data_IF_657252483304
#
_entry.id   IF_657252483304
#
_cell.length_a   1.000
_cell.length_b   1.000
_cell.length_c   1.000
_cell.angle_alpha   90.00
_cell.angle_beta   90.00
_cell.angle_gamma   90.00
#
_symmetry.space_group_name_H-M   'P 1'
#
loop_
_entity.id
_entity.type
_entity.pdbx_description
1 polymer ?
#
# COMPACT_ATOMS: atom_id res chain seq x y z
N UNK A 1 7.67 3.68 16.66
CA UNK A 1 6.78 3.06 15.48
C UNK A 1 6.67 4.86 14.95
N UNK A 2 6.23 4.73 13.61
CA UNK A 2 5.49 5.71 12.90
C UNK A 2 4.29 5.54 12.02
N UNK A 3 3.60 6.27 11.84
CA UNK A 3 2.11 6.26 10.62
C UNK A 3 2.55 5.10 9.47
N UNK A 4 3.83 5.29 8.68
CA UNK A 4 4.35 4.59 7.92
C UNK A 4 4.72 3.09 7.88
N UNK A 5 5.14 2.78 9.23
CA UNK A 5 5.25 1.66 9.85
C UNK A 5 3.77 0.61 9.71
N UNK A 6 3.03 1.68 10.81
CA UNK A 6 1.66 0.78 11.40
C UNK A 6 1.33 0.79 9.77
N UNK A 7 0.77 1.08 8.99
CA UNK A 7 0.24 1.36 7.69
C UNK A 7 0.72 0.02 6.78
N UNK A 8 2.04 -0.08 7.04
CA UNK A 8 2.56 -1.34 6.01
C UNK A 8 1.74 -2.41 6.79
N UNK A 9 1.97 -2.77 8.72
CA UNK A 9 2.07 -3.77 9.38
C UNK A 9 0.34 -3.96 9.33
N UNK A 10 -0.62 -3.00 9.29
CA UNK A 10 -2.24 -3.50 8.63
C UNK A 10 -2.79 -3.66 7.69
N UNK A 11 -1.88 -3.39 6.94
CA UNK A 11 -1.82 -3.94 5.41
C UNK A 11 -2.14 -5.63 5.33
N UNK A 12 -1.03 -6.23 5.76
CA UNK A 12 -1.28 -7.48 5.85
C UNK A 12 -1.65 -7.77 6.74
N UNK A 13 -2.46 -7.72 7.38
CA UNK A 13 -3.82 -8.09 8.30
C UNK A 13 -5.30 -7.68 8.09
N UNK A 14 -5.27 -6.56 7.14
CA UNK A 14 -6.78 -6.06 6.23
C UNK A 14 -6.98 -6.97 4.79
N UNK A 15 -5.80 -7.40 4.25
CA UNK A 15 -5.55 -7.53 3.03
C UNK A 15 -4.86 -8.94 2.90
N UNK A 16 -5.91 -9.88 2.04
CA UNK A 16 -5.47 -11.10 1.92
C UNK A 16 -3.73 -11.10 1.30
N UNK A 17 -3.47 -12.17 0.97
CA UNK A 17 -1.95 -12.54 0.21
C UNK A 17 -1.99 -12.90 -0.84
N UNK A 18 -3.61 -12.85 -1.47
CA UNK A 18 -3.75 -13.20 -3.12
C UNK A 18 -3.70 -11.93 -3.30
N UNK A 19 -4.72 -10.73 -2.80
CA UNK A 19 -5.00 -9.74 -2.85
C UNK A 19 -3.67 -8.66 -2.95
N UNK A 20 -2.72 -8.89 -2.11
CA UNK A 20 -1.81 -8.25 -2.25
C UNK A 20 -0.49 -8.66 -3.30
N UNK A 21 -0.80 -9.50 -3.90
CA UNK A 21 -0.03 -10.03 -5.01
C UNK A 21 -0.35 -9.79 -6.38
N UNK A 22 -1.80 -9.54 -6.33
CA UNK A 22 -2.72 -9.49 -7.79
C UNK A 22 -3.11 -7.48 -7.91
N UNK A 23 -3.41 -7.07 -6.89
CA UNK A 23 -4.02 -5.81 -6.55
C UNK A 23 -2.55 -4.91 -6.77
N UNK A 24 -2.67 -3.75 -7.40
CA UNK A 24 -2.34 -2.45 -7.47
C UNK A 24 -2.80 -1.66 -6.07
N UNK A 25 -2.53 -0.27 -5.67
CA UNK A 25 -2.77 0.26 -4.17
C UNK A 25 -4.14 0.93 -4.59
N UNK A 26 -4.61 0.98 -5.77
CA UNK A 26 -5.67 1.78 -6.50
C UNK A 26 -6.47 1.50 -7.90
N UNK A 27 -5.83 0.61 -8.31
CA UNK A 27 -5.94 0.20 -9.94
C UNK A 27 -5.74 1.05 -11.07
N UNK A 28 -4.62 2.17 -10.65
CA UNK A 28 -4.62 3.08 -11.81
C UNK A 28 -3.46 2.66 -12.48
N UNK A 29 -3.51 2.92 -13.78
CA UNK A 29 -2.58 2.57 -14.42
C UNK A 29 -1.32 3.80 -14.40
N UNK A 30 0.08 3.03 -14.22
CA UNK A 30 1.49 3.87 -13.78
C UNK A 30 1.87 4.80 -15.33
N UNK A 31 1.73 5.73 -15.68
CA UNK A 31 1.79 7.07 -16.33
C UNK A 31 3.37 6.93 -16.97
N UNK A 32 4.66 6.09 -15.97
CA UNK A 32 5.85 6.36 -16.10
C UNK A 32 6.58 5.39 -16.19
N UNK A 33 5.91 4.10 -16.85
CA UNK A 33 6.54 2.85 -17.66
C UNK A 33 5.70 3.44 -19.01
N UNK A 34 6.47 3.61 -19.98
CA UNK A 34 6.28 4.30 -21.34
C UNK A 34 6.41 3.24 -21.99
N UNK A 35 6.21 1.95 -21.57
CA UNK A 35 5.95 0.31 -22.23
C UNK A 35 4.39 -0.12 -22.47
N UNK A 36 4.11 -0.46 -23.83
CA UNK A 36 2.76 -0.89 -24.07
C UNK A 36 2.46 -2.04 -23.39
N UNK A 37 2.99 -2.86 -22.20
CA UNK A 37 2.62 -3.84 -21.47
C UNK A 37 2.34 -3.43 -19.99
N UNK A 38 2.18 -2.24 -19.18
CA UNK A 38 2.35 -2.30 -17.94
C UNK A 38 1.07 -3.49 -17.54
N UNK A 39 0.96 -4.26 -17.23
CA UNK A 39 -0.45 -5.08 -17.18
C UNK A 39 -1.72 -4.52 -15.86
N UNK A 40 -2.42 -4.04 -16.24
CA UNK A 40 -3.71 -3.53 -15.40
C UNK A 40 -3.97 -4.07 -14.72
N UNK A 41 -3.89 -3.71 -13.40
CA UNK A 41 -3.49 -4.31 -11.77
C UNK A 41 -5.39 -3.88 -11.38
N UNK A 42 -6.17 -4.80 -10.71
CA UNK A 42 -7.34 -4.13 -9.81
C UNK A 42 -6.82 -3.55 -8.96
N UNK A 43 -7.53 -2.30 -8.09
CA UNK A 43 -7.43 -1.82 -7.06
C UNK A 43 -7.75 -2.81 -6.11
N UNK A 44 -6.76 -2.60 -4.77
CA UNK A 44 -7.55 -3.04 -3.49
C UNK A 44 -8.71 -2.24 -3.39
N UNK A 45 -9.74 -2.91 -2.63
CA UNK A 45 -11.26 -2.60 -2.24
C UNK A 45 -10.80 -1.11 -1.11
N UNK A 46 -11.90 0.35 -1.81
CA UNK A 46 -11.28 1.28 -1.54
C UNK A 46 -11.48 1.57 -0.25
N UNK A 47 -12.83 1.14 0.20
CA UNK A 47 -13.17 1.62 1.71
C UNK A 47 -12.57 0.92 2.84
N UNK A 48 -11.86 -0.18 2.94
CA UNK A 48 -10.67 -0.83 3.42
C UNK A 48 -9.64 0.16 3.42
N UNK A 49 -8.99 0.81 2.56
CA UNK A 49 -7.62 1.26 1.97
C UNK A 49 -8.32 2.78 3.00
N UNK A 50 -9.13 3.45 2.46
CA UNK A 50 -9.77 4.71 3.28
C UNK A 50 -9.58 4.56 4.92
N UNK A 51 -10.28 3.32 5.42
CA UNK A 51 -10.54 2.94 6.74
C UNK A 51 -9.09 2.65 7.61
N UNK A 52 -8.66 1.90 6.88
CA UNK A 52 -7.06 1.80 7.25
C UNK A 52 -6.09 3.17 7.27
N UNK A 53 -6.22 4.04 6.11
CA UNK A 53 -5.92 4.86 6.39
C UNK A 53 -6.34 5.89 7.66
N UNK A 54 -7.33 6.05 7.37
CA UNK A 54 -7.99 7.03 8.73
C UNK A 54 -7.83 6.96 9.90
N UNK A 55 -7.71 5.58 10.42
CA UNK A 55 -7.04 4.85 11.59
C UNK A 55 -6.25 5.11 11.66
N UNK A 56 -4.75 5.25 10.60
CA UNK A 56 -3.58 5.17 11.05
C UNK A 56 -3.22 6.87 11.91
N UNK A 57 -3.50 7.71 10.80
CA UNK A 57 -3.71 8.80 11.08
C UNK A 57 -4.13 9.22 12.23
N UNK A 58 -5.38 9.29 12.65
CA UNK A 58 -6.34 9.08 13.96
C UNK A 58 -5.35 8.89 15.21
N UNK A 59 -4.59 7.45 15.01
CA UNK A 59 -3.86 7.12 15.94
C UNK A 59 -2.41 7.54 16.26
N UNK A 60 -1.81 8.37 14.91
CA UNK A 60 -0.67 8.76 15.02
C UNK A 60 -0.83 9.84 15.16
N UNK A 61 -1.92 10.85 15.44
CA UNK A 61 -1.93 12.20 15.52
C UNK A 61 -2.13 12.00 17.47
N UNK A 62 -3.15 11.14 17.97
CA UNK A 62 -2.90 10.56 19.32
C UNK A 62 -1.75 10.10 19.86
N UNK A 63 -0.66 9.97 19.20
CA UNK A 63 0.71 9.29 19.55
C UNK A 63 1.78 10.44 19.25
N UNK A 64 1.51 11.49 18.70
CA UNK A 64 2.49 13.02 18.66
C UNK A 64 3.15 12.78 17.29
N UNK A 65 2.61 11.20 16.36
CA UNK A 65 3.59 11.14 15.39
C UNK A 65 3.55 12.04 14.17
N UNK A 66 4.30 12.77 13.53
CA UNK A 66 3.82 13.12 12.46
C UNK A 66 3.49 12.58 10.94
N UNK A 67 1.97 13.27 11.39
CA UNK A 67 0.88 12.74 10.26
C UNK A 67 0.92 13.54 8.92
N UNK A 68 1.78 14.85 9.06
CA UNK A 68 1.53 15.27 7.40
C UNK A 68 2.11 14.84 6.22
N UNK A 69 2.68 13.50 6.26
CA UNK A 69 2.64 12.83 5.02
C UNK A 69 2.14 12.07 4.73
N UNK A 70 0.93 12.17 4.72
CA UNK A 70 -0.22 11.34 3.56
C UNK A 70 0.11 10.25 2.86
N UNK A 71 0.66 11.70 2.02
CA UNK A 71 1.07 11.07 0.72
C UNK A 71 2.46 9.91 0.74
N UNK A 72 3.12 10.30 1.57
CA UNK A 72 4.32 8.90 2.41
C UNK A 72 4.12 8.02 2.99
N UNK A 73 2.80 7.84 3.63
CA UNK A 73 2.27 7.03 3.84
C UNK A 73 2.04 6.35 2.80
N UNK A 74 1.00 6.68 1.74
CA UNK A 74 0.35 5.96 0.66
C UNK A 74 1.49 5.72 -0.24
N UNK A 75 2.90 6.51 -0.61
CA UNK A 75 3.51 6.15 -1.12
C UNK A 75 4.15 4.29 -0.28
N UNK A 76 3.95 4.59 0.86
CA UNK A 76 4.96 3.57 1.79
C UNK A 76 4.29 1.93 1.77
N UNK A 77 2.90 2.47 1.48
CA UNK A 77 1.87 1.18 1.41
C UNK A 77 2.25 0.73 -0.20
N UNK A 78 2.39 1.31 -1.55
CA UNK A 78 2.91 1.07 -2.55
C UNK A 78 3.80 0.70 -2.58
N UNK A 79 5.06 1.08 -2.05
CA UNK A 79 6.31 0.33 -1.86
C UNK A 79 6.39 -1.38 -1.53
N UNK A 80 5.66 -1.31 -0.13
CA UNK A 80 5.45 -2.62 0.40
C UNK A 80 4.49 -3.60 -0.33
N UNK A 81 3.39 -3.12 -1.48
CA UNK A 81 2.87 -4.05 -2.55
C UNK A 81 3.80 -4.26 -3.51
N UNK A 82 4.79 -3.81 -3.68
CA UNK A 82 5.55 -3.75 -4.70
C UNK A 82 6.65 -4.70 -4.49
N UNK A 83 7.13 -4.80 -3.11
CA UNK A 83 7.98 -6.05 -2.29
C UNK A 83 7.71 -7.05 -2.19
N UNK A 84 6.42 -7.07 -1.77
CA UNK A 84 5.41 -8.48 -1.49
C UNK A 84 5.20 -8.96 -3.13
N UNK A 85 5.44 -8.86 -4.08
CA UNK A 85 5.26 -8.98 -5.45
C UNK A 85 6.72 -9.55 -6.30
N UNK A 86 7.79 -8.99 -5.53
CA UNK A 86 9.46 -8.77 -6.37
C UNK A 86 10.05 -10.29 -5.50
N UNK A 87 9.74 -10.34 -3.98
CA UNK A 87 9.89 -11.62 -2.98
C UNK A 87 9.90 -12.57 -3.83
N UNK A 88 8.65 -13.01 -5.27
CA UNK A 88 9.05 -14.55 -5.54
C UNK A 88 9.89 -14.73 -6.38
N UNK A 89 10.58 -13.53 -7.11
CA UNK A 89 11.58 -13.80 -8.59
C UNK A 89 12.60 -14.26 -7.82
N UNK A 90 12.89 -14.73 -6.28
CA UNK A 90 14.02 -15.75 -6.35
C UNK A 90 13.99 -17.03 -5.84
N UNK A 91 12.86 -17.51 -6.27
CA UNK A 91 13.12 -19.25 -6.19
C UNK A 91 12.92 -19.46 -7.21
N UNK A 92 14.42 -20.12 -8.11
CA UNK A 92 14.31 -20.36 -8.95
C UNK A 92 16.17 -21.48 -8.60
#
# INVERSE_FOLDING_TARGET
TDCKSLARMLMVEVFSQSALKVCSLTGARTTFYGGSKTEVRPGLEKDARDVLIKYVETYGEKRGWCTEDRRGMINSMRNKLYSLRCRKRHRV
#
